data_IF_428401503967
#
_entry.id   IF_428401503967
#
_cell.length_a   1.000
_cell.length_b   1.000
_cell.length_c   1.000
_cell.angle_alpha   90.00
_cell.angle_beta   90.00
_cell.angle_gamma   90.00
#
_symmetry.space_group_name_H-M   'P 1'
#
loop_
_entity.id
_entity.type
_entity.pdbx_description
1 polymer ?
#
# COMPACT_ATOMS: atom_id res chain seq x y z
N UNK A 1 -23.98 65.73 -20.69
CA UNK A 1 -25.46 65.84 -21.78
C UNK A 1 -25.44 65.03 -22.45
N UNK A 2 -26.33 64.58 -22.52
CA UNK A 2 -27.18 64.21 -24.05
C UNK A 2 -27.24 62.98 -25.13
N UNK A 3 -27.76 62.20 -24.75
CA UNK A 3 -28.47 61.15 -25.52
C UNK A 3 -29.13 61.83 -26.78
N UNK A 4 -30.00 61.07 -27.70
CA UNK A 4 -31.14 60.97 -28.77
C UNK A 4 -30.62 60.58 -30.19
N UNK A 5 -31.04 59.79 -30.76
CA UNK A 5 -31.67 59.37 -31.29
C UNK A 5 -32.09 60.14 -32.23
N UNK A 6 -31.72 59.81 -33.97
CA UNK A 6 -32.83 58.23 -34.27
C UNK A 6 -32.90 58.07 -36.01
N UNK A 7 -33.41 57.28 -36.58
CA UNK A 7 -34.38 57.18 -38.15
C UNK A 7 -33.90 57.14 -39.26
N UNK A 8 -33.33 55.93 -39.89
CA UNK A 8 -34.14 55.33 -41.20
C UNK A 8 -34.13 54.32 -41.11
N UNK A 9 -35.48 53.98 -41.53
CA UNK A 9 -36.24 53.86 -42.64
C UNK A 9 -36.23 52.69 -43.20
N UNK A 10 -37.27 51.72 -43.02
CA UNK A 10 -38.51 50.75 -43.44
C UNK A 10 -38.00 50.55 -45.01
N UNK A 11 -37.28 48.88 -45.22
CA UNK A 11 -37.56 47.62 -46.59
C UNK A 11 -37.94 46.74 -45.61
N UNK A 12 -38.60 45.57 -46.40
CA UNK A 12 -39.18 44.20 -45.91
C UNK A 12 -39.34 43.40 -45.09
N UNK A 13 -40.80 43.72 -44.67
CA UNK A 13 -41.39 42.54 -44.73
C UNK A 13 -41.75 42.07 -45.66
N UNK A 14 -41.69 40.77 -45.56
CA UNK A 14 -41.97 39.36 -46.82
C UNK A 14 -41.29 38.59 -46.60
N UNK A 15 -40.72 37.83 -46.04
CA UNK A 15 -39.98 36.26 -46.02
C UNK A 15 -40.81 35.48 -44.84
N UNK A 16 -42.17 35.54 -44.34
CA UNK A 16 -42.09 33.86 -43.14
C UNK A 16 -43.41 33.59 -44.06
N UNK A 17 -42.63 32.38 -43.72
CA UNK A 17 -43.57 31.07 -44.37
C UNK A 17 -42.83 30.69 -45.84
N UNK A 18 -41.85 30.16 -45.70
CA UNK A 18 -40.98 29.52 -46.75
C UNK A 18 -39.50 28.52 -46.54
N UNK A 19 -39.35 27.96 -44.91
CA UNK A 19 -38.24 27.33 -44.05
C UNK A 19 -38.06 26.47 -43.19
N UNK A 20 -39.62 26.30 -42.43
CA UNK A 20 -39.87 25.15 -41.66
C UNK A 20 -40.44 23.93 -42.07
N UNK A 21 -39.77 23.75 -43.34
CA UNK A 21 -40.34 22.63 -43.91
C UNK A 21 -38.97 21.50 -44.38
N UNK A 22 -38.23 22.52 -44.46
CA UNK A 22 -36.53 21.62 -45.41
C UNK A 22 -35.62 21.37 -44.25
N UNK A 23 -35.79 21.00 -43.23
CA UNK A 23 -34.99 21.04 -42.28
C UNK A 23 -34.90 19.32 -41.63
N UNK A 24 -35.73 18.54 -41.91
CA UNK A 24 -36.17 17.10 -41.45
C UNK A 24 -35.78 16.17 -41.97
N UNK A 25 -35.46 16.04 -43.53
CA UNK A 25 -34.87 15.12 -43.94
C UNK A 25 -33.13 15.01 -44.40
N UNK A 26 -32.58 15.14 -43.51
CA UNK A 26 -30.91 15.05 -43.21
C UNK A 26 -30.75 14.06 -42.05
N UNK A 27 -31.29 13.57 -41.72
CA UNK A 27 -30.92 12.72 -40.44
C UNK A 27 -31.61 11.59 -40.66
N UNK A 28 -30.35 10.91 -41.72
CA UNK A 28 -30.46 9.44 -42.02
C UNK A 28 -29.23 8.95 -43.22
N UNK A 29 -27.91 9.41 -42.50
CA UNK A 29 -26.67 8.36 -42.83
C UNK A 29 -26.14 7.67 -41.45
N UNK A 30 -27.08 6.71 -41.46
CA UNK A 30 -26.17 5.68 -40.19
C UNK A 30 -26.50 4.34 -40.72
N UNK A 31 -26.46 4.38 -42.20
CA UNK A 31 -26.57 2.95 -42.98
C UNK A 31 -25.34 2.51 -42.76
N UNK A 32 -25.18 1.37 -41.69
CA UNK A 32 -24.17 0.15 -41.37
C UNK A 32 -23.87 -0.59 -42.70
N UNK A 33 -23.36 -0.89 -43.62
CA UNK A 33 -23.61 -1.72 -44.71
C UNK A 33 -23.39 -2.95 -44.37
N UNK A 34 -23.34 -3.86 -42.84
CA UNK A 34 -22.64 -5.00 -41.98
C UNK A 34 -24.50 -5.65 -41.68
N UNK A 35 -25.45 -4.77 -42.00
CA UNK A 35 -26.50 -5.49 -40.93
C UNK A 35 -27.88 -6.07 -42.46
N UNK A 36 -27.18 -6.84 -42.91
CA UNK A 36 -28.01 -8.40 -43.82
C UNK A 36 -27.53 -9.45 -43.95
N UNK A 37 -27.12 -9.67 -43.29
CA UNK A 37 -26.86 -11.12 -43.25
C UNK A 37 -27.88 -12.18 -41.67
N UNK A 38 -28.32 -12.22 -42.25
CA UNK A 38 -29.16 -12.44 -41.03
C UNK A 38 -28.68 -14.30 -40.36
N UNK A 39 -28.13 -14.09 -39.58
CA UNK A 39 -27.49 -15.36 -38.93
C UNK A 39 -28.56 -16.69 -39.36
N UNK A 40 -28.25 -17.51 -39.31
CA UNK A 40 -28.61 -19.11 -39.92
C UNK A 40 -29.55 -19.18 -38.48
N UNK A 41 -31.05 -19.98 -38.36
CA UNK A 41 -30.85 -20.53 -37.08
C UNK A 41 -30.74 -21.11 -35.77
N UNK A 42 -29.55 -21.63 -36.02
CA UNK A 42 -28.60 -21.95 -35.34
C UNK A 42 -26.97 -21.46 -35.10
N UNK A 43 -26.73 -20.00 -35.77
CA UNK A 43 -25.80 -19.31 -35.13
C UNK A 43 -25.69 -19.15 -33.71
N UNK A 44 -25.08 -19.94 -33.22
CA UNK A 44 -24.40 -19.19 -31.87
C UNK A 44 -23.07 -18.91 -32.12
N UNK A 45 -23.07 -17.26 -31.89
CA UNK A 45 -21.80 -16.75 -31.82
C UNK A 45 -20.61 -17.51 -31.19
N UNK A 46 -19.63 -17.59 -31.33
CA UNK A 46 -18.33 -17.97 -30.73
C UNK A 46 -18.75 -17.44 -29.30
N UNK A 47 -18.29 -18.13 -28.27
CA UNK A 47 -18.25 -17.30 -27.10
C UNK A 47 -16.93 -16.52 -27.28
N UNK A 48 -16.92 -14.93 -27.47
CA UNK A 48 -15.88 -14.44 -26.82
C UNK A 48 -15.70 -15.11 -25.53
N UNK A 49 -14.39 -15.28 -25.17
CA UNK A 49 -13.67 -15.51 -23.76
C UNK A 49 -13.87 -14.33 -23.15
N UNK A 50 -15.24 -13.80 -22.06
CA UNK A 50 -15.05 -13.31 -21.09
C UNK A 50 -13.92 -13.61 -20.46
N UNK A 51 -12.54 -12.52 -20.34
CA UNK A 51 -11.92 -12.50 -19.60
C UNK A 51 -12.53 -12.94 -18.36
N UNK A 52 -12.31 -14.19 -17.49
CA UNK A 52 -12.29 -14.95 -16.29
C UNK A 52 -12.26 -13.59 -15.25
N UNK A 53 -13.09 -13.07 -14.71
CA UNK A 53 -12.52 -11.54 -13.84
C UNK A 53 -11.83 -12.67 -12.57
N UNK A 54 -10.41 -12.88 -12.55
CA UNK A 54 -10.20 -13.70 -11.27
C UNK A 54 -10.44 -12.72 -10.46
N UNK A 55 -11.48 -13.79 -9.37
CA UNK A 55 -12.07 -12.89 -8.62
C UNK A 55 -10.71 -12.42 -7.41
N UNK A 56 -10.96 -11.63 -6.79
CA UNK A 56 -10.05 -10.81 -6.03
C UNK A 56 -9.35 -11.66 -4.85
N UNK A 57 -8.32 -12.11 -5.11
CA UNK A 57 -7.46 -13.15 -4.43
C UNK A 57 -7.41 -11.91 -2.79
N UNK A 58 -8.15 -11.75 -1.74
CA UNK A 58 -7.38 -11.20 -0.74
C UNK A 58 -6.55 -11.31 0.26
N UNK A 59 -5.38 -10.60 0.30
CA UNK A 59 -4.13 -11.28 0.59
C UNK A 59 -4.43 -11.47 2.27
N UNK A 60 -3.80 -12.94 2.42
CA UNK A 60 -3.84 -13.80 3.64
C UNK A 60 -3.28 -12.69 4.83
N UNK A 61 -2.48 -11.74 4.53
CA UNK A 61 -1.22 -11.22 5.41
C UNK A 61 -1.36 -9.83 5.01
N UNK A 62 -1.66 -8.58 5.86
CA UNK A 62 -1.07 -7.51 5.78
C UNK A 62 -0.46 -7.13 4.89
N UNK A 63 -0.47 -6.12 3.65
CA UNK A 63 0.74 -5.88 3.14
C UNK A 63 1.56 -4.98 3.72
N UNK A 64 2.89 -5.50 2.76
CA UNK A 64 3.87 -4.34 3.54
C UNK A 64 4.45 -3.60 2.52
N UNK A 65 4.23 -2.50 2.62
CA UNK A 65 5.04 -1.28 1.80
C UNK A 65 6.43 -1.12 1.43
N UNK A 66 7.29 -1.30 2.49
CA UNK A 66 8.39 -1.82 2.19
C UNK A 66 8.68 -2.80 0.86
N UNK A 67 8.44 -4.19 0.80
CA UNK A 67 9.03 -5.02 0.40
C UNK A 67 8.01 -4.59 -1.09
N UNK A 68 6.75 -3.95 -0.89
CA UNK A 68 6.04 -3.36 -2.26
C UNK A 68 6.83 -1.84 -2.79
N UNK A 69 7.90 -1.09 -2.41
CA UNK A 69 9.13 0.06 -2.66
C UNK A 69 9.85 -0.77 -3.91
N UNK A 70 10.41 -1.93 -2.92
CA UNK A 70 11.63 -2.44 -4.11
C UNK A 70 10.87 -2.85 -4.98
N UNK A 71 9.62 -4.20 -5.07
CA UNK A 71 8.94 -4.35 -6.81
C UNK A 71 8.82 -2.73 -7.39
N UNK A 72 8.17 -1.86 -6.88
CA UNK A 72 7.37 -0.85 -7.77
C UNK A 72 8.90 -0.11 -8.40
N UNK A 73 9.96 0.22 -7.35
CA UNK A 73 11.22 0.24 -8.29
C UNK A 73 12.20 -0.29 -9.70
N UNK A 74 11.55 -1.22 -9.40
CA UNK A 74 12.54 -2.07 -10.76
C UNK A 74 10.69 -2.47 -12.02
N UNK A 75 9.92 -2.40 -11.54
CA UNK A 75 8.56 -3.25 -12.26
C UNK A 75 7.86 -1.85 -13.08
N UNK A 76 8.09 -1.08 -12.13
CA UNK A 76 6.54 0.43 -12.14
C UNK A 76 7.62 1.68 -12.79
N UNK A 77 8.38 2.21 -12.17
CA UNK A 77 8.59 3.21 -11.76
C UNK A 77 9.52 3.76 -12.86
N UNK A 78 9.83 2.69 -14.26
CA UNK A 78 10.01 3.29 -15.32
C UNK A 78 9.33 3.86 -15.95
N UNK A 79 7.86 3.75 -16.15
CA UNK A 79 6.71 4.11 -16.07
C UNK A 79 5.74 5.23 -15.77
N UNK A 80 5.59 4.65 -14.30
CA UNK A 80 5.06 5.60 -13.25
C UNK A 80 5.69 6.74 -12.19
N UNK A 81 6.78 6.71 -13.10
CA UNK A 81 8.51 7.75 -12.50
C UNK A 81 8.41 7.01 -10.39
N UNK A 82 9.72 7.27 -9.86
CA UNK A 82 9.34 6.97 -8.86
C UNK A 82 8.93 7.69 -7.64
N UNK A 83 8.11 8.66 -7.97
CA UNK A 83 7.04 9.42 -6.87
C UNK A 83 5.51 9.10 -7.88
N UNK A 84 5.44 8.53 -8.38
CA UNK A 84 4.17 7.87 -9.06
C UNK A 84 3.48 9.15 -9.97
N UNK A 85 4.61 10.05 -10.38
CA UNK A 85 3.95 10.89 -11.15
C UNK A 85 4.14 11.43 -12.64
N UNK A 86 4.16 9.96 -13.50
CA UNK A 86 4.32 9.53 -14.93
C UNK A 86 5.37 10.50 -15.00
N UNK A 87 6.60 10.11 -14.71
CA UNK A 87 7.86 10.74 -15.11
C UNK A 87 9.00 10.15 -14.81
N UNK A 88 8.94 8.88 -15.27
CA UNK A 88 9.64 7.65 -15.65
C UNK A 88 9.98 7.62 -17.21
N UNK A 89 11.31 7.19 -17.42
CA UNK A 89 12.14 7.57 -18.68
C UNK A 89 11.30 6.89 -19.98
N UNK A 90 10.58 6.21 -19.36
CA UNK A 90 9.58 4.84 -20.43
C UNK A 90 7.88 6.13 -20.61
N UNK A 91 7.27 6.88 -19.52
CA UNK A 91 6.85 7.89 -20.13
C UNK A 91 6.18 8.24 -21.26
N UNK A 92 7.47 8.89 -21.54
CA UNK A 92 7.05 10.14 -22.59
C UNK A 92 6.91 9.20 -24.25
N UNK A 93 7.04 7.67 -23.94
CA UNK A 93 7.26 6.97 -24.96
C UNK A 93 6.02 6.30 -25.22
N UNK A 94 4.81 6.34 -24.72
CA UNK A 94 3.99 5.69 -24.28
C UNK A 94 2.80 6.84 -25.32
N UNK A 95 1.99 5.68 -25.97
CA UNK A 95 0.38 6.41 -26.84
C UNK A 95 -0.25 7.45 -25.36
N UNK A 96 -0.62 7.14 -24.38
CA UNK A 96 -1.20 7.53 -22.87
C UNK A 96 -0.27 7.95 -22.16
N UNK A 97 -0.10 9.10 -21.32
CA UNK A 97 0.38 9.07 -20.35
C UNK A 97 0.21 8.55 -18.82
N UNK A 98 0.71 7.40 -18.66
CA UNK A 98 0.01 6.64 -17.28
C UNK A 98 -0.11 7.71 -16.12
N UNK A 99 -1.09 7.29 -15.02
CA UNK A 99 -2.14 7.82 -14.30
C UNK A 99 -1.01 8.21 -13.25
N UNK A 100 -0.76 9.76 -12.98
CA UNK A 100 0.00 10.70 -11.73
C UNK A 100 -0.60 9.95 -10.08
N UNK A 101 -0.14 8.20 -9.94
CA UNK A 101 -1.02 7.69 -9.03
C UNK A 101 -0.14 8.06 -7.57
N UNK A 102 0.67 9.19 -7.41
CA UNK A 102 1.40 9.49 -6.69
C UNK A 102 0.45 11.31 -6.17
N UNK A 103 -0.25 11.27 -7.04
CA UNK A 103 -1.03 12.78 -6.57
C UNK A 103 -2.67 12.30 -5.97
N UNK A 104 -2.41 12.86 -4.59
CA UNK A 104 -3.98 12.82 -3.97
C UNK A 104 -5.17 12.67 -4.59
N UNK A 105 -5.41 13.22 -5.62
CA UNK A 105 -6.62 13.39 -6.24
C UNK A 105 -6.96 12.21 -7.50
N UNK A 106 -5.46 11.31 -7.37
CA UNK A 106 -5.95 9.96 -8.14
C UNK A 106 -6.22 9.09 -7.08
N UNK A 107 -5.17 9.16 -6.16
CA UNK A 107 -5.10 7.77 -5.35
C UNK A 107 -6.70 7.52 -4.26
N UNK A 108 -6.69 9.04 -4.19
CA UNK A 108 -8.05 8.95 -3.47
C UNK A 108 -9.37 8.15 -3.51
N UNK A 109 -9.47 8.17 -4.54
CA UNK A 109 -10.42 7.55 -5.49
C UNK A 109 -10.39 5.60 -5.81
N UNK A 110 -9.00 5.63 -5.69
CA UNK A 110 -8.66 3.92 -5.99
C UNK A 110 -9.02 3.26 -4.18
N UNK A 111 -9.45 2.16 -4.40
CA UNK A 111 -9.61 1.23 -3.37
C UNK A 111 -8.27 0.28 -4.03
N UNK A 112 -7.77 -0.63 -3.13
CA UNK A 112 -6.42 -0.82 -3.06
C UNK A 112 -6.84 -2.11 -3.86
N UNK A 113 -8.39 -3.09 -4.11
CA UNK A 113 -8.63 -4.14 -4.72
C UNK A 113 -9.07 -3.51 -5.87
N UNK A 114 -8.94 -2.76 -6.49
CA UNK A 114 -8.95 -2.05 -7.91
C UNK A 114 -7.65 -1.81 -8.42
N UNK A 115 -7.18 -1.47 -7.91
CA UNK A 115 -5.57 -1.70 -8.35
C UNK A 115 -4.72 -2.74 -7.96
N UNK A 116 -5.65 -3.66 -7.34
CA UNK A 116 -4.67 -4.55 -7.42
C UNK A 116 -5.34 -5.64 -8.34
N UNK A 117 -6.47 -5.12 -9.14
CA UNK A 117 -6.96 -5.49 -10.46
C UNK A 117 -6.06 -5.07 -11.65
N UNK A 118 -6.09 -3.99 -11.33
CA UNK A 118 -5.54 -3.53 -12.65
C UNK A 118 -3.78 -3.93 -12.49
N UNK A 119 -3.24 -4.19 -11.49
CA UNK A 119 -2.03 -4.46 -11.61
C UNK A 119 -1.79 -6.04 -12.30
N UNK A 120 -2.64 -6.68 -11.93
CA UNK A 120 -2.78 -8.44 -12.28
C UNK A 120 -2.99 -8.38 -13.26
N UNK A 121 -4.15 -7.81 -14.23
CA UNK A 121 -4.80 -7.85 -15.38
C UNK A 121 -3.62 -7.13 -16.34
N UNK A 122 -2.79 -6.02 -15.90
CA UNK A 122 -2.60 -5.03 -16.79
C UNK A 122 -3.77 -3.95 -17.35
N UNK A 123 -3.28 -3.26 -18.19
CA UNK A 123 -4.31 -2.94 -19.12
C UNK A 123 -3.42 -2.72 -20.40
N UNK A 124 -3.22 -3.43 -21.18
CA UNK A 124 -2.67 -3.54 -22.36
C UNK A 124 -2.85 -2.80 -23.42
N UNK A 125 -3.93 -2.33 -23.41
CA UNK A 125 -4.81 -1.30 -24.23
C UNK A 125 -3.90 0.04 -23.99
N UNK A 126 -3.37 0.37 -22.61
CA UNK A 126 -2.78 1.89 -22.05
C UNK A 126 -1.28 1.19 -21.67
N UNK A 127 -0.70 0.21 -23.01
CA UNK A 127 0.70 -0.46 -22.40
C UNK A 127 1.18 -0.47 -21.19
N UNK A 128 0.24 -0.96 -20.50
CA UNK A 128 0.61 -1.25 -18.81
C UNK A 128 0.44 -3.16 -19.25
N UNK A 129 1.61 -3.80 -18.74
CA UNK A 129 1.30 -5.35 -19.10
C UNK A 129 0.53 -5.80 -17.44
N UNK A 130 0.37 -7.01 -17.77
CA UNK A 130 -0.29 -7.89 -16.87
C UNK A 130 0.93 -8.05 -15.58
N UNK A 131 0.71 -8.52 -14.27
CA UNK A 131 1.98 -8.57 -13.74
C UNK A 131 1.45 -10.46 -12.70
N UNK A 132 0.26 -10.32 -13.07
CA UNK A 132 -0.42 -11.64 -12.64
C UNK A 132 0.37 -12.90 -12.73
N UNK A 133 1.52 -13.16 -13.56
CA UNK A 133 2.68 -14.24 -13.85
C UNK A 133 3.61 -13.72 -13.77
N UNK A 134 3.94 -13.06 -12.93
CA UNK A 134 5.75 -12.25 -12.40
C UNK A 134 5.81 -11.95 -11.48
N UNK A 135 4.76 -11.75 -10.60
CA UNK A 135 4.53 -11.37 -9.29
C UNK A 135 3.53 -12.23 -8.97
N UNK A 136 3.97 -13.04 -7.90
CA UNK A 136 2.67 -13.39 -6.49
C UNK A 136 1.66 -12.60 -6.31
N UNK A 137 0.47 -12.80 -5.79
CA UNK A 137 -0.13 -12.27 -4.62
C UNK A 137 -0.11 -11.50 -3.93
N UNK A 138 0.85 -11.54 -2.87
CA UNK A 138 1.38 -11.25 -2.38
C UNK A 138 2.33 -9.91 -2.82
N UNK A 139 3.32 -10.14 -3.27
CA UNK A 139 3.88 -9.14 -4.26
C UNK A 139 3.01 -8.30 -4.83
N UNK A 140 1.96 -8.44 -5.44
CA UNK A 140 0.95 -7.15 -6.29
C UNK A 140 0.41 -6.71 -5.21
N UNK A 141 -0.15 -6.91 -4.50
CA UNK A 141 -0.79 -6.34 -2.67
C UNK A 141 0.19 -5.40 -2.07
N UNK A 142 1.09 -5.86 -1.62
CA UNK A 142 2.51 -4.58 -1.65
C UNK A 142 3.30 -4.14 -2.01
N UNK A 143 3.09 -4.07 -3.85
CA UNK A 143 3.56 -2.62 -4.50
C UNK A 143 1.97 -2.17 -4.55
N UNK A 144 0.40 -2.35 -4.11
CA UNK A 144 -0.32 -1.90 -4.36
C UNK A 144 -0.36 -1.04 -2.98
N UNK A 145 0.01 -1.79 -1.85
CA UNK A 145 0.12 -0.81 -0.35
C UNK A 145 1.37 0.45 -0.77
N UNK A 146 2.38 0.28 -1.32
CA UNK A 146 3.71 1.23 -1.45
C UNK A 146 2.76 2.05 -2.76
N UNK A 147 2.08 1.86 -3.61
CA UNK A 147 1.55 2.93 -4.55
C UNK A 147 0.63 3.66 -4.26
N UNK A 148 -0.26 3.20 -3.41
CA UNK A 148 -1.03 4.18 -2.27
C UNK A 148 -0.29 5.03 -1.74
N UNK A 149 0.64 4.43 -0.97
CA UNK A 149 1.37 5.23 -0.36
C UNK A 149 2.08 6.52 -0.70
N UNK A 150 2.29 6.92 -1.97
CA UNK A 150 2.94 7.67 -2.42
C UNK A 150 2.51 9.01 -2.42
N UNK A 151 1.19 8.76 -2.60
CA UNK A 151 0.13 9.89 -2.29
C UNK A 151 -0.32 10.78 -1.16
N UNK A 152 0.41 10.25 0.09
CA UNK A 152 0.33 10.16 1.73
C UNK A 152 1.26 10.86 2.05
N UNK A 153 1.26 12.30 2.73
CA UNK A 153 2.63 12.81 3.20
C UNK A 153 2.71 11.91 5.19
N UNK A 154 4.08 12.02 5.15
CA UNK A 154 4.17 11.49 6.76
C UNK A 154 3.90 12.32 7.62
N UNK A 155 3.75 13.31 7.42
CA UNK A 155 3.15 14.88 7.97
C UNK A 155 1.95 14.34 8.53
N UNK A 156 1.12 14.08 7.51
CA UNK A 156 -0.17 14.13 7.10
C UNK A 156 -0.63 12.33 7.98
N UNK A 157 -0.05 11.68 8.10
CA UNK A 157 -0.19 10.46 8.92
C UNK A 157 -0.39 10.49 10.02
N UNK A 158 0.89 11.08 10.45
CA UNK A 158 1.08 11.70 12.29
C UNK A 158 0.11 12.25 12.89
N UNK A 159 -0.09 13.31 11.93
CA UNK A 159 -1.54 14.13 12.07
C UNK A 159 -2.94 13.25 12.58
N UNK A 160 -3.34 12.50 11.18
CA UNK A 160 -3.96 11.21 11.57
C UNK A 160 -4.10 10.24 12.65
N UNK A 161 -3.07 9.81 13.08
CA UNK A 161 -3.00 8.83 14.13
C UNK A 161 -3.41 9.84 15.51
N UNK A 162 -3.32 10.74 15.43
CA UNK A 162 -3.62 11.89 17.25
C UNK A 162 -5.19 11.65 16.75
N UNK A 163 -5.66 12.21 15.61
CA UNK A 163 -6.90 12.39 15.60
C UNK A 163 -7.57 11.34 15.81
N UNK A 164 -7.51 10.03 15.24
CA UNK A 164 -7.69 8.36 15.22
C UNK A 164 -7.85 7.75 16.53
N UNK A 165 -6.73 8.39 17.40
CA UNK A 165 -6.88 7.53 18.86
C UNK A 165 -7.54 8.49 19.53
N UNK A 166 -7.84 9.78 19.56
CA UNK A 166 -8.61 10.96 20.14
C UNK A 166 -10.37 10.59 19.96
N UNK A 167 -10.48 10.57 18.61
CA UNK A 167 -11.88 10.43 18.56
C UNK A 167 -12.74 9.19 17.50
N UNK A 168 -11.77 7.92 17.13
CA UNK A 168 -11.84 6.89 16.42
C UNK A 168 -12.03 5.76 17.39
N UNK A 169 -10.58 5.50 17.71
CA UNK A 169 -10.32 4.49 18.53
C UNK A 169 -11.17 4.10 19.79
N UNK A 170 -12.34 4.79 20.16
CA UNK A 170 -13.18 4.29 21.43
C UNK A 170 -14.23 3.24 21.17
N UNK A 171 -13.99 3.23 19.60
CA UNK A 171 -14.89 2.34 18.79
C UNK A 171 -14.21 0.92 18.00
N UNK A 172 -13.29 1.82 17.04
CA UNK A 172 -12.72 1.09 15.64
C UNK A 172 -11.33 0.27 16.55
N UNK A 173 -11.18 0.40 17.92
CA UNK A 173 -10.11 -0.12 18.51
C UNK A 173 -8.54 0.98 18.40
N UNK A 174 -7.41 0.49 19.05
CA UNK A 174 -6.06 1.48 18.70
C UNK A 174 -5.55 1.14 17.19
N UNK A 175 -5.96 0.06 17.15
CA UNK A 175 -5.28 -1.18 15.51
C UNK A 175 -6.33 -1.27 14.55
N UNK A 176 -7.55 -0.47 14.49
CA UNK A 176 -8.50 -0.84 13.59
C UNK A 176 -9.42 -1.94 13.84
N UNK A 177 -8.73 -2.81 15.25
CA UNK A 177 -9.66 -4.28 15.42
C UNK A 177 -10.39 -3.21 16.61
N UNK A 178 -11.86 -3.24 16.64
CA UNK A 178 -12.80 -3.34 17.50
C UNK A 178 -12.66 -4.26 18.32
N UNK A 179 -12.72 -3.91 19.57
CA UNK A 179 -13.24 -5.64 20.85
C UNK A 179 -14.47 -6.01 20.19
N UNK A 180 -15.07 -6.97 21.30
CA UNK A 180 -16.47 -7.14 20.78
C UNK A 180 -17.38 -5.74 22.13
N UNK A 181 -18.45 -4.78 20.94
CA UNK A 181 -19.06 -3.59 21.55
C UNK A 181 -20.29 -4.12 21.14
N UNK A 182 -20.78 -3.70 21.70
CA UNK A 182 -22.76 -3.66 20.99
C UNK A 182 -22.75 -2.40 20.49
N UNK A 183 -21.71 -1.88 19.59
CA UNK A 183 -21.52 -1.45 18.52
C UNK A 183 -20.94 -2.13 17.11
N UNK A 184 -21.91 -2.27 16.38
CA UNK A 184 -20.57 -3.28 15.12
C UNK A 184 -20.33 -2.00 13.90
N UNK A 185 -18.83 -2.29 14.17
CA UNK A 185 -17.94 -1.40 13.71
C UNK A 185 -17.17 -1.99 12.68
N UNK A 186 -16.79 -1.69 11.20
CA UNK A 186 -15.97 -2.64 10.66
C UNK A 186 -14.10 -3.10 11.02
N UNK A 187 -14.13 -4.24 10.97
CA UNK A 187 -12.37 -4.37 11.28
C UNK A 187 -11.11 -4.04 9.77
N UNK A 188 -11.20 -3.04 10.88
CA UNK A 188 -9.66 -2.70 9.71
C UNK A 188 -8.39 -3.16 9.28
N UNK A 189 -8.55 -3.86 10.39
CA UNK A 189 -7.39 -5.12 9.84
C UNK A 189 -7.73 -6.36 9.24
N UNK A 190 -8.84 -6.10 9.05
CA UNK A 190 -9.18 -7.43 8.13
C UNK A 190 -8.88 -7.37 6.53
N UNK A 191 -7.76 -8.02 6.19
CA UNK A 191 -7.08 -7.85 4.96
C UNK A 191 -8.56 -8.27 3.86
N UNK A 192 -9.66 -8.54 4.07
CA UNK A 192 -10.84 -8.63 3.12
C UNK A 192 -11.68 -7.17 2.92
N UNK A 193 -11.64 -6.52 4.35
CA UNK A 193 -12.41 -5.15 4.31
C UNK A 193 -12.01 -4.19 4.34
N UNK A 194 -10.74 -3.44 4.75
CA UNK A 194 -10.42 -2.33 4.39
C UNK A 194 -9.49 -2.28 2.60
N UNK A 195 -9.42 -3.09 2.21
CA UNK A 195 -8.76 -2.96 0.48
C UNK A 195 -9.99 -2.38 -0.53
N UNK A 196 -11.39 -2.85 0.19
CA UNK A 196 -12.46 -2.70 -0.69
C UNK A 196 -12.82 -0.88 -0.62
N UNK A 197 -12.38 -0.19 0.30
CA UNK A 197 -12.88 0.89 0.56
C UNK A 197 -11.82 1.84 0.27
N UNK A 198 -12.07 3.06 -0.69
CA UNK A 198 -11.10 3.98 -1.06
C UNK A 198 -11.36 4.74 -0.32
N UNK A 199 -9.83 5.94 0.02
CA UNK A 199 -9.86 7.23 1.08
C UNK A 199 -11.06 7.88 0.79
N UNK A 200 -11.97 8.50 -0.37
CA UNK A 200 -12.51 9.17 -0.86
C UNK A 200 -14.05 8.45 0.27
N UNK A 201 -14.37 7.70 0.13
CA UNK A 201 -15.22 6.64 1.12
C UNK A 201 -14.92 6.78 2.84
N UNK A 202 -13.88 6.74 2.80
CA UNK A 202 -13.44 6.50 4.51
C UNK A 202 -13.63 7.93 4.81
N UNK A 203 -13.38 9.49 3.90
CA UNK A 203 -13.48 10.91 4.21
C UNK A 203 -15.26 11.10 4.02
N UNK A 204 -15.91 10.79 3.52
CA UNK A 204 -17.26 10.87 3.30
C UNK A 204 -17.91 10.64 4.22
N UNK A 205 -17.59 9.14 4.60
CA UNK A 205 -18.25 8.33 5.90
C UNK A 205 -17.45 9.28 7.20
N UNK A 206 -16.58 10.10 7.15
CA UNK A 206 -16.00 10.73 8.86
C UNK A 206 -16.38 12.24 8.15
N UNK A 207 -16.72 12.59 7.65
CA UNK A 207 -17.43 14.11 7.04
C UNK A 207 -19.07 13.75 7.15
N UNK A 208 -19.77 13.08 7.36
CA UNK A 208 -21.12 12.63 7.52
C UNK A 208 -21.83 11.48 8.55
N UNK A 209 -20.90 10.72 9.27
CA UNK A 209 -21.36 9.49 9.58
C UNK A 209 -22.40 8.25 9.07
N UNK A 210 -21.97 7.77 9.61
CA UNK A 210 -22.99 6.29 8.89
C UNK A 210 -23.88 5.12 10.19
N UNK A 211 -24.95 5.22 10.33
CA UNK A 211 -25.71 4.62 11.02
C UNK A 211 -25.26 4.46 12.33
N UNK A 212 -24.48 4.63 13.45
CA UNK A 212 -24.08 5.32 14.85
C UNK A 212 -22.40 5.69 14.67
N UNK A 213 -22.34 5.94 13.51
CA UNK A 213 -20.95 6.54 13.67
C UNK A 213 -21.48 8.15 13.25
N UNK A 214 -21.07 9.06 14.09
CA UNK A 214 -21.51 10.43 14.18
C UNK A 214 -20.44 11.29 13.07
N UNK A 215 -21.54 12.18 12.57
CA UNK A 215 -20.33 12.98 11.33
C UNK A 215 -19.39 13.83 12.29
N UNK A 216 -17.90 14.15 11.89
CA UNK A 216 -16.86 14.69 12.35
C UNK A 216 -16.71 15.86 11.41
N UNK A 217 -17.39 16.33 10.10
CA UNK A 217 -17.80 17.43 9.42
C UNK A 217 -17.50 19.03 10.52
N UNK A 218 -18.05 19.31 11.25
CA UNK A 218 -18.32 20.19 12.71
C UNK A 218 -17.32 20.42 13.36
N UNK A 219 -16.32 18.89 13.90
CA UNK A 219 -14.95 19.02 14.97
C UNK A 219 -14.07 18.71 14.22
N UNK A 220 -13.76 18.63 13.07
CA UNK A 220 -12.83 18.19 12.35
C UNK A 220 -12.62 18.85 10.99
N UNK A 221 -11.26 19.99 10.41
CA UNK A 221 -11.78 20.84 9.33
C UNK A 221 -11.30 19.15 8.01
N UNK A 222 -11.35 20.43 7.14
CA UNK A 222 -11.21 18.75 5.75
C UNK A 222 -9.72 18.16 5.64
N UNK A 223 -8.61 18.78 6.00
CA UNK A 223 -7.15 18.51 5.96
C UNK A 223 -7.17 17.59 7.15
N UNK A 224 -7.86 17.62 8.90
CA UNK A 224 -7.67 16.34 9.53
C UNK A 224 -8.51 15.78 8.83
N UNK A 225 -9.94 15.56 8.49
CA UNK A 225 -10.59 14.23 8.09
C UNK A 225 -9.61 13.46 7.06
N UNK A 226 -8.95 13.95 6.27
CA UNK A 226 -8.49 13.90 5.33
C UNK A 226 -7.05 12.74 5.55
N UNK A 227 -6.56 13.28 6.73
CA UNK A 227 -5.31 12.60 7.35
C UNK A 227 -6.07 11.84 8.09
N UNK A 228 -6.79 11.42 8.86
CA UNK A 228 -7.55 10.49 9.24
C UNK A 228 -7.97 9.42 8.69
N UNK A 229 -8.14 9.92 7.20
CA UNK A 229 -8.51 8.93 6.25
C UNK A 229 -7.37 7.86 5.81
N UNK A 230 -6.38 9.05 5.48
CA UNK A 230 -5.10 8.21 4.97
C UNK A 230 -4.38 7.32 6.36
N UNK A 231 -4.70 7.99 7.97
CA UNK A 231 -4.01 6.76 8.74
C UNK A 231 -4.77 5.79 8.76
N UNK A 232 -6.28 5.59 8.56
CA UNK A 232 -6.88 4.78 8.32
C UNK A 232 -6.58 3.31 7.41
N UNK A 233 -6.16 4.13 6.12
CA UNK A 233 -5.83 3.25 5.27
C UNK A 233 -4.69 2.09 5.60
N UNK A 234 -3.62 2.91 6.32
CA UNK A 234 -2.68 2.32 7.12
C UNK A 234 -3.05 1.21 8.34
N UNK A 235 -3.94 1.06 8.78
CA UNK A 235 -4.24 0.00 9.26
C UNK A 235 -4.11 -1.39 8.71
N UNK A 236 -4.61 -1.54 7.64
CA UNK A 236 -4.28 -2.82 6.53
C UNK A 236 -3.47 -3.03 5.87
N UNK A 237 -2.15 -2.82 6.67
CA UNK A 237 -1.06 -2.72 6.33
C UNK A 237 -0.26 -3.06 7.44
N UNK A 238 1.29 -3.98 6.93
CA UNK A 238 1.94 -4.50 7.89
C UNK A 238 2.46 -3.19 8.63
N UNK A 239 2.10 -2.64 10.06
CA UNK A 239 3.09 -1.79 10.39
C UNK A 239 4.09 -1.79 10.48
N UNK A 240 4.67 -1.00 9.80
CA UNK A 240 6.40 -0.51 10.05
C UNK A 240 6.38 -0.63 11.54
N UNK A 241 7.90 -1.74 12.01
CA UNK A 241 7.88 -1.44 13.18
C UNK A 241 8.97 -0.15 12.99
N UNK A 242 8.71 1.35 13.67
CA UNK A 242 9.61 2.44 12.87
C UNK A 242 9.18 3.30 14.33
N UNK A 243 10.08 3.36 14.88
CA UNK A 243 10.83 4.01 15.68
C UNK A 243 9.82 5.24 15.67
N UNK A 244 8.79 5.71 16.74
CA UNK A 244 8.59 7.07 17.59
C UNK A 244 9.79 7.42 18.08
N UNK A 245 10.40 8.66 16.68
CA UNK A 245 11.60 9.47 17.21
C UNK A 245 11.20 10.67 17.85
N UNK A 246 11.30 10.11 19.37
CA UNK A 246 10.88 12.25 20.19
C UNK A 246 12.16 12.79 19.85
N UNK A 247 11.79 14.09 19.33
CA UNK A 247 12.40 15.07 19.90
C UNK A 247 14.15 15.07 19.20
N UNK A 248 14.84 15.84 18.18
CA UNK A 248 15.03 17.35 18.19
C UNK A 248 15.24 18.22 17.05
N UNK A 249 14.84 19.34 16.84
CA UNK A 249 14.42 20.27 15.86
C UNK A 249 16.04 20.71 15.58
N UNK A 250 16.85 21.14 15.23
CA UNK A 250 17.61 22.02 14.64
C UNK A 250 17.44 23.02 13.10
N UNK A 251 16.66 23.86 13.49
CA UNK A 251 16.77 24.80 12.77
C UNK A 251 17.90 25.38 11.86
N UNK A 252 18.08 25.42 10.62
CA UNK A 252 19.05 26.55 9.86
C UNK A 252 20.45 25.83 9.11
N UNK A 253 20.66 25.99 8.16
CA UNK A 253 20.49 26.99 7.35
C UNK A 253 20.72 26.74 5.81
N UNK A 254 20.30 27.21 4.93
CA UNK A 254 21.25 27.40 3.39
C UNK A 254 21.38 26.13 2.17
N UNK A 255 20.47 26.64 0.81
CA UNK A 255 20.54 25.84 0.24
C UNK A 255 21.87 26.96 -0.56
N UNK A 256 22.74 26.09 -1.29
CA UNK A 256 23.12 26.20 -2.90
C UNK A 256 22.87 24.90 -3.56
N UNK A 257 21.89 25.51 -4.62
CA UNK A 257 22.29 25.72 -6.07
C UNK A 257 22.78 25.13 -6.80
N UNK A 258 22.77 24.17 -7.71
CA UNK A 258 23.54 23.86 -8.69
C UNK A 258 24.91 24.53 -9.00
N UNK A 259 26.02 23.42 -9.56
CA UNK A 259 27.16 23.54 -10.77
C UNK A 259 26.77 22.15 -11.17
N UNK A 260 26.89 22.51 -12.24
CA UNK A 260 27.66 21.26 -13.22
C UNK A 260 28.13 19.69 -13.10
N UNK A 261 27.19 18.71 -13.60
CA UNK A 261 28.30 17.27 -14.67
C UNK A 261 29.36 17.82 -14.83
N UNK A 262 30.35 16.90 -14.61
CA UNK A 262 30.91 16.41 -15.71
C UNK A 262 31.25 14.68 -15.41
N UNK A 263 30.61 14.52 -16.99
CA UNK A 263 31.59 13.28 -17.20
C UNK A 263 31.62 11.78 -16.86
N UNK A 264 31.19 10.38 -17.32
CA UNK A 264 31.12 9.42 -17.15
C UNK A 264 33.10 8.59 -17.45
N UNK A 265 33.14 7.95 -16.05
CA UNK A 265 33.74 6.96 -15.76
C UNK A 265 35.32 7.16 -16.34
N UNK A 266 35.64 6.05 -15.61
CA UNK A 266 35.84 4.54 -15.04
C UNK A 266 36.79 4.64 -13.66
N UNK A 267 36.33 4.08 -12.15
CA UNK A 267 36.91 2.89 -11.66
C UNK A 267 35.82 2.39 -10.68
N UNK A 268 34.60 1.03 -10.94
CA UNK A 268 34.21 -0.18 -10.48
C UNK A 268 35.38 -0.33 -9.46
N UNK A 269 35.62 0.00 -8.40
CA UNK A 269 35.98 0.17 -6.98
C UNK A 269 34.92 -0.28 -5.93
N UNK A 270 34.67 -1.25 -5.35
CA UNK A 270 33.72 -1.31 -4.14
C UNK A 270 34.00 -0.52 -3.62
N UNK A 271 33.25 1.24 -3.09
CA UNK A 271 33.60 1.64 -2.02
C UNK A 271 33.77 1.10 -1.09
N UNK A 272 34.78 1.01 0.00
CA UNK A 272 34.94 0.21 1.31
C UNK A 272 33.75 0.18 2.15
N UNK A 273 33.27 -1.22 2.84
CA UNK A 273 32.55 -1.31 3.03
C UNK A 273 32.30 -0.57 4.22
N UNK A 274 31.23 -0.06 4.92
CA UNK A 274 31.10 1.28 6.28
C UNK A 274 31.25 0.42 7.11
N UNK A 275 32.06 0.63 8.48
CA UNK A 275 31.99 0.16 9.63
C UNK A 275 30.85 0.94 10.57
N UNK A 276 30.01 0.39 11.21
CA UNK A 276 29.15 0.86 11.73
C UNK A 276 29.27 0.25 13.29
N UNK A 277 28.70 0.66 14.62
CA UNK A 277 28.01 0.15 15.58
C UNK A 277 26.86 -0.29 15.12
N UNK A 278 26.22 -1.05 15.81
CA UNK A 278 25.50 -2.10 15.57
C UNK A 278 24.57 -2.00 17.07
N UNK A 279 23.47 -1.50 17.40
CA UNK A 279 22.76 -1.69 18.90
C UNK A 279 21.32 -1.89 18.85
N UNK A 280 20.85 -1.89 19.74
CA UNK A 280 19.41 -1.95 19.93
C UNK A 280 19.10 -2.44 21.71
N UNK A 281 17.74 -2.24 21.67
CA UNK A 281 16.92 -2.84 22.67
C UNK A 281 16.20 -3.89 22.53
N UNK A 282 15.81 -4.61 23.30
CA UNK A 282 14.89 -6.21 23.60
C UNK A 282 13.58 -5.45 24.17
N UNK A 283 12.24 -5.53 23.86
CA UNK A 283 11.03 -4.80 24.55
C UNK A 283 10.00 -6.06 24.29
N UNK A 284 9.55 -6.11 25.49
CA UNK A 284 7.95 -6.99 25.68
C UNK A 284 7.02 -6.03 24.94
N UNK A 285 6.72 -6.44 24.00
CA UNK A 285 5.27 -6.45 23.48
C UNK A 285 3.62 -6.57 24.34
N UNK A 286 4.44 -7.71 25.30
CA UNK A 286 3.36 -8.48 26.06
C UNK A 286 3.00 -6.85 27.21
N UNK A 287 3.81 -5.80 27.44
CA UNK A 287 4.12 -5.65 28.56
C UNK A 287 4.59 -6.10 29.92
N UNK A 288 5.29 -7.38 29.47
CA UNK A 288 6.23 -8.42 30.71
C UNK A 288 7.20 -7.62 30.78
N UNK A 289 8.26 -7.74 31.72
CA UNK A 289 9.55 -7.64 32.23
C UNK A 289 10.17 -8.36 30.94
N UNK A 290 11.79 -8.06 30.34
CA UNK A 290 12.71 -8.33 29.72
C UNK A 290 13.63 -8.83 30.36
N UNK A 291 14.41 -10.32 30.21
CA UNK A 291 14.84 -10.87 30.93
C UNK A 291 16.21 -10.31 30.49
N UNK A 292 17.58 -10.08 31.52
CA UNK A 292 18.45 -10.21 31.48
C UNK A 292 19.33 -10.93 30.33
N UNK A 293 20.84 -10.92 29.74
CA UNK A 293 21.36 -12.20 29.33
C UNK A 293 20.69 -13.02 28.15
N UNK A 294 19.65 -12.10 27.68
CA UNK A 294 19.37 -13.37 25.90
C UNK A 294 20.10 -13.37 24.99
N UNK A 295 20.25 -14.45 24.89
CA UNK A 295 20.81 -14.83 23.50
C UNK A 295 20.90 -13.72 22.45
N UNK A 296 21.93 -13.56 22.05
CA UNK A 296 21.12 -11.78 20.65
C UNK A 296 22.01 -12.46 19.39
N UNK A 297 21.06 -12.88 18.01
CA UNK A 297 22.24 -12.86 16.92
C UNK A 297 22.11 -12.04 15.71
N UNK A 298 22.91 -11.19 15.68
CA UNK A 298 23.10 -10.79 14.12
C UNK A 298 23.35 -11.48 13.00
N UNK A 299 22.27 -11.49 11.99
CA UNK A 299 22.91 -12.25 10.70
C UNK A 299 22.89 -10.99 9.80
N UNK A 300 24.02 -11.69 8.95
CA UNK A 300 24.11 -10.81 8.02
C UNK A 300 23.41 -12.38 6.11
N UNK A 301 22.88 -11.41 5.79
CA UNK A 301 22.20 -12.11 4.09
C UNK A 301 22.55 -11.38 3.19
N UNK A 302 23.20 -12.28 2.06
CA UNK A 302 23.66 -11.63 0.87
C UNK A 302 22.68 -12.88 -0.17
N UNK A 303 22.06 -11.79 -0.75
CA UNK A 303 20.79 -12.32 -2.35
C UNK A 303 20.32 -14.24 -1.09
N UNK A 304 19.63 -13.51 -0.10
CA UNK A 304 18.92 -14.64 0.76
C UNK A 304 19.45 -16.02 1.39
N UNK A 305 20.96 -15.76 1.01
CA UNK A 305 21.63 -16.56 1.82
C UNK A 305 22.61 -16.28 2.93
N UNK A 306 22.12 -16.47 4.29
CA UNK A 306 22.85 -16.18 5.26
C UNK A 306 24.29 -16.99 5.12
N UNK A 307 25.19 -15.63 5.17
CA UNK A 307 26.68 -15.46 4.88
C UNK A 307 27.44 -14.91 6.13
N UNK A 308 26.92 -14.54 6.89
CA UNK A 308 27.66 -14.76 8.18
C UNK A 308 26.89 -14.17 9.43
N UNK A 309 27.51 -14.44 10.75
CA UNK A 309 26.62 -14.09 12.06
C UNK A 309 27.40 -13.69 12.96
N UNK A 310 26.91 -12.94 13.93
CA UNK A 310 27.67 -12.37 14.74
C UNK A 310 26.84 -12.83 16.34
N UNK A 311 27.31 -13.46 17.37
CA UNK A 311 26.42 -13.78 18.36
C UNK A 311 26.90 -12.79 19.70
N UNK A 312 25.90 -12.24 20.60
CA UNK A 312 26.00 -11.38 21.26
C UNK A 312 25.37 -11.34 22.99
N UNK A 313 24.81 -10.72 23.55
CA UNK A 313 24.06 -10.57 24.85
C UNK A 313 23.41 -9.92 25.57
N UNK A 314 21.76 -9.66 25.62
CA UNK A 314 21.72 -8.75 26.09
C UNK A 314 21.95 -8.25 27.63
N UNK A 315 22.36 -6.51 27.92
CA UNK A 315 22.22 -6.32 29.72
C UNK A 315 21.43 -6.61 30.09
N UNK A 316 21.58 -5.95 31.32
CA UNK A 316 20.38 -6.08 32.61
C UNK A 316 18.79 -5.21 31.76
N UNK A 317 19.35 -4.36 31.43
CA UNK A 317 18.31 -3.71 30.55
C UNK A 317 17.72 -3.71 29.06
N UNK A 318 18.06 -5.31 28.95
CA UNK A 318 17.47 -5.57 27.51
C UNK A 318 18.61 -5.30 26.26
N UNK A 319 19.48 -4.57 26.51
CA UNK A 319 20.44 -3.53 25.42
C UNK A 319 21.16 -4.35 24.97
N UNK A 320 21.64 -4.53 23.50
CA UNK A 320 22.60 -5.06 22.67
C UNK A 320 23.73 -4.44 21.92
N UNK A 321 24.69 -4.86 21.55
CA UNK A 321 25.52 -3.98 20.63
C UNK A 321 26.69 -4.69 20.18
N UNK A 322 27.08 -4.43 18.90
CA UNK A 322 28.00 -5.20 17.87
C UNK A 322 29.19 -3.52 17.73
N UNK A 323 30.58 -3.72 18.21
CA UNK A 323 30.78 -3.07 17.59
C UNK A 323 32.02 -2.99 16.69
N UNK A 324 31.99 -2.65 15.68
CA UNK A 324 33.21 -2.43 14.06
C UNK A 324 32.20 -3.30 13.06
N UNK A 325 30.63 -3.59 13.04
CA UNK A 325 30.23 -4.45 12.40
C UNK A 325 30.43 -4.03 10.22
N UNK A 326 31.26 -5.06 9.88
CA UNK A 326 31.66 -4.76 8.75
C UNK A 326 30.03 -4.90 7.83
N UNK A 327 29.88 -3.53 7.14
CA UNK A 327 28.51 -3.61 6.48
C UNK A 327 28.78 -3.54 4.43
N UNK A 328 28.78 -4.27 4.09
CA UNK A 328 29.20 -4.34 2.85
C UNK A 328 27.88 -4.14 1.98
N UNK A 329 27.63 -3.12 0.70
CA UNK A 329 26.43 -3.14 0.24
C UNK A 329 25.52 -3.29 0.01
N UNK A 330 25.56 -4.84 -0.81
CA UNK A 330 25.02 -5.44 -1.05
C UNK A 330 24.31 -7.01 0.08
N UNK A 331 24.97 -6.24 1.07
CA UNK A 331 24.17 -7.17 2.02
C UNK A 331 22.59 -6.48 3.17
N UNK A 332 21.75 -7.47 4.03
CA UNK A 332 20.77 -7.37 4.86
C UNK A 332 21.34 -7.86 5.79
N UNK A 333 21.04 -6.67 7.19
CA UNK A 333 21.21 -7.42 8.49
C UNK A 333 19.98 -7.51 9.12
N UNK A 334 20.06 -8.13 9.98
CA UNK A 334 18.59 -8.56 10.70
C UNK A 334 19.27 -9.02 12.25
N UNK A 335 19.18 -8.61 13.49
CA UNK A 335 18.98 -8.79 14.60
C UNK A 335 17.76 -9.83 15.31
N UNK A 336 18.20 -10.76 15.97
CA UNK A 336 17.51 -11.86 16.73
C UNK A 336 17.43 -12.19 17.64
N UNK A 337 16.73 -12.66 18.52
CA UNK A 337 16.55 -12.70 19.65
C UNK A 337 15.92 -14.04 20.25
N UNK A 338 16.49 -15.14 20.94
CA UNK A 338 15.65 -16.33 20.97
C UNK A 338 15.25 -15.68 22.58
N UNK A 339 13.61 -16.00 22.78
CA UNK A 339 12.72 -15.90 23.69
C UNK A 339 12.20 -16.91 23.86
N UNK A 340 11.96 -18.04 25.25
CA UNK A 340 11.12 -19.07 25.35
C UNK A 340 10.80 -19.79 24.24
N UNK A 341 12.27 -20.25 23.56
CA UNK A 341 12.09 -21.12 22.24
C UNK A 341 11.53 -20.73 20.79
N UNK A 342 11.28 -19.81 21.15
CA UNK A 342 10.85 -18.55 20.17
C UNK A 342 11.84 -17.37 19.31
N UNK A 343 12.12 -17.40 17.69
CA UNK A 343 12.82 -16.48 17.55
C UNK A 343 12.13 -14.89 17.30
N UNK A 344 12.51 -13.92 17.81
CA UNK A 344 12.11 -12.84 17.25
C UNK A 344 13.30 -11.59 16.52
N UNK A 345 12.61 -10.92 15.59
CA UNK A 345 13.85 -10.61 14.93
C UNK A 345 13.43 -9.04 14.63
N UNK A 346 14.32 -8.01 14.94
CA UNK A 346 14.47 -7.03 14.53
C UNK A 346 14.01 -6.39 12.71
N UNK A 347 13.37 -4.97 12.56
CA UNK A 347 13.21 -5.15 11.13
C UNK A 347 14.99 -5.44 10.19
N UNK A 348 14.48 -4.83 9.16
CA UNK A 348 15.97 -5.26 8.18
C UNK A 348 16.82 -4.15 7.91
N UNK A 349 17.89 -4.28 8.40
CA UNK A 349 19.15 -3.54 8.30
C UNK A 349 20.25 -3.32 6.76
N UNK A 350 19.48 -2.25 5.73
CA UNK A 350 20.31 -2.86 4.40
C UNK A 350 21.62 -1.49 4.50
N UNK A 351 22.55 -2.65 4.02
CA UNK A 351 24.10 -1.79 4.32
C UNK A 351 23.98 -0.73 3.37
N UNK A 352 23.88 -0.50 2.23
CA UNK A 352 23.59 0.41 1.39
C UNK A 352 23.78 2.03 1.69
N UNK A 353 22.36 1.61 2.69
CA UNK A 353 22.10 3.02 3.65
C UNK A 353 22.65 3.63 4.84
N UNK A 354 24.06 2.56 5.23
CA UNK A 354 24.82 3.12 6.41
C UNK A 354 25.63 4.00 5.96
N UNK A 355 25.82 5.04 6.70
CA UNK A 355 27.21 5.71 6.60
C UNK A 355 28.13 5.66 7.97
N UNK A 356 29.72 5.47 7.09
CA UNK A 356 30.80 4.96 7.92
C UNK A 356 31.00 5.88 9.28
N UNK A 357 30.78 5.07 10.99
CA UNK A 357 30.94 5.20 11.68
C UNK A 357 29.58 5.32 12.48
N UNK A 358 28.42 5.13 11.64
CA UNK A 358 27.13 5.32 11.60
C UNK A 358 27.08 4.62 13.15
N UNK A 359 26.07 5.29 14.03
CA UNK A 359 25.21 3.96 15.33
C UNK A 359 23.80 4.01 14.13
N UNK A 360 23.75 2.36 14.43
CA UNK A 360 22.22 1.79 14.01
C UNK A 360 22.02 1.25 14.83
N UNK A 361 20.66 1.34 14.89
CA UNK A 361 19.37 0.88 16.29
C UNK A 361 18.69 -0.13 15.59
N UNK A 362 18.93 -1.45 16.09
CA UNK A 362 17.91 -2.50 15.80
C UNK A 362 16.85 -3.13 16.80
N UNK A 363 15.71 -2.41 17.44
CA UNK A 363 14.86 -2.81 18.29
C UNK A 363 14.53 -4.19 17.99
N UNK A 364 14.40 -5.08 19.26
CA UNK A 364 13.56 -6.33 19.00
C UNK A 364 12.49 -6.20 19.71
N UNK A 365 11.35 -6.83 19.05
CA UNK A 365 10.04 -7.20 19.91
C UNK A 365 9.62 -8.52 20.53
N UNK A 366 10.19 -8.82 21.56
CA UNK A 366 9.66 -10.46 22.09
C UNK A 366 8.46 -9.94 22.72
N UNK A 367 7.18 -11.58 23.01
CA UNK A 367 6.45 -12.17 23.03
C UNK A 367 5.66 -13.15 24.47
N UNK A 368 5.30 -12.62 25.46
CA UNK A 368 5.61 -13.94 26.29
C UNK A 368 4.41 -14.74 25.65
N UNK A 369 4.12 -16.06 26.15
CA UNK A 369 3.68 -17.14 25.38
C UNK A 369 2.35 -16.77 26.24
N UNK A 370 1.13 -17.77 25.45
CA UNK A 370 0.02 -17.93 26.25
C UNK A 370 -0.80 -19.58 26.18
N UNK A 371 -1.45 -20.05 26.56
CA UNK A 371 -1.99 -20.94 25.90
C UNK A 371 -3.89 -20.81 25.87
N UNK A 372 -3.81 -19.59 25.68
CA UNK A 372 -5.73 -18.76 25.82
C UNK A 372 -5.43 -18.64 24.41
N UNK A 373 -6.36 -19.88 23.88
CA UNK A 373 -6.84 -19.58 22.33
C UNK A 373 -7.54 -18.74 21.91
N UNK A 374 -8.25 -17.87 22.84
CA UNK A 374 -9.22 -17.03 22.73
C UNK A 374 -9.44 -15.97 22.47
N UNK A 375 -7.88 -15.45 21.53
CA UNK A 375 -7.74 -14.45 20.99
C UNK A 375 -7.57 -14.51 19.57
N UNK A 376 -7.36 -16.06 19.05
CA UNK A 376 -7.28 -16.57 17.72
C UNK A 376 -8.66 -16.98 16.94
N UNK A 377 -8.19 -16.34 16.14
CA UNK A 377 -9.64 -16.35 14.88
C UNK A 377 -8.94 -17.08 13.94
N UNK A 378 -10.16 -17.94 13.34
CA UNK A 378 -10.32 -18.69 12.49
C UNK A 378 -10.23 -17.92 11.23
N UNK A 379 -10.25 -16.61 10.21
CA UNK A 379 -10.21 -15.54 9.32
C UNK A 379 -10.99 -16.43 8.41
N UNK A 380 -10.14 -17.43 7.73
CA UNK A 380 -10.47 -18.44 6.45
C UNK A 380 -10.47 -19.64 6.13
N UNK A 381 -11.14 -20.24 5.69
CA UNK A 381 -11.23 -21.58 5.54
C UNK A 381 -11.42 -21.80 4.07
N UNK A 382 -9.85 -22.15 3.59
CA UNK A 382 -10.13 -22.81 1.86
C UNK A 382 -10.54 -24.33 1.66
N UNK A 383 -10.81 -24.46 1.26
CA UNK A 383 -11.34 -26.06 0.64
C UNK A 383 -11.29 -26.29 -0.94
N UNK A 384 -10.04 -27.21 -1.48
CA UNK A 384 -10.22 -27.21 -2.35
C UNK A 384 -9.70 -28.59 -2.89
N UNK A 385 -10.86 -28.78 -3.89
CA UNK A 385 -11.04 -30.75 -4.66
C UNK A 385 -10.30 -30.88 -5.52
N UNK A 386 -9.43 -31.72 -5.58
CA UNK A 386 -8.49 -32.27 -6.53
C UNK A 386 -9.23 -33.41 -7.11
N UNK A 387 -9.86 -33.67 -8.27
CA UNK A 387 -10.32 -34.48 -9.00
C UNK A 387 -8.87 -35.39 -9.93
N UNK A 388 -7.71 -35.06 -9.68
CA UNK A 388 -6.84 -35.70 -10.76
C UNK A 388 -6.64 -36.95 -10.64
N UNK A 389 -7.28 -38.07 -9.30
CA UNK A 389 -7.26 -39.52 -9.64
C UNK A 389 -8.85 -39.50 -9.75
N UNK A 390 -9.03 -40.12 -11.02
CA UNK A 390 -10.63 -40.67 -11.34
C UNK A 390 -11.57 -41.63 -10.52
N UNK A 391 -10.59 -42.09 -9.16
CA UNK A 391 -11.34 -43.10 -8.51
C UNK A 391 -11.07 -42.79 -6.89
N UNK A 392 -10.92 -41.30 -6.83
CA UNK A 392 -10.86 -40.26 -5.50
C UNK A 392 -10.82 -39.00 -5.82
N UNK A 393 -11.96 -38.17 -4.78
CA UNK A 393 -11.73 -36.68 -4.58
C UNK A 393 -10.80 -36.63 -3.11
N UNK A 394 -9.64 -35.83 -3.47
CA UNK A 394 -8.84 -35.47 -2.74
C UNK A 394 -9.62 -33.79 -2.10
N UNK A 395 -9.71 -33.79 -0.80
CA UNK A 395 -10.27 -32.68 -0.30
C UNK A 395 -8.69 -31.74 0.80
N UNK A 396 -8.34 -31.18 0.20
CA UNK A 396 -7.43 -30.34 1.33
C UNK A 396 -8.07 -28.51 1.96
N UNK A 397 -7.95 -29.28 2.86
CA UNK A 397 -8.42 -27.60 4.03
C UNK A 397 -7.08 -26.90 4.38
N UNK A 398 -7.04 -25.60 3.72
CA UNK A 398 -6.14 -24.17 4.46
C UNK A 398 -7.13 -23.04 5.30
N UNK A 399 -6.52 -23.55 6.56
CA UNK A 399 -7.15 -22.38 7.38
C UNK A 399 -5.65 -21.34 7.65
N UNK A 400 -6.42 -20.45 7.28
CA UNK A 400 -5.66 -18.92 8.23
C UNK A 400 -6.24 -18.16 9.26
N UNK A 401 -5.00 -18.22 9.99
CA UNK A 401 -5.68 -18.57 11.43
C UNK A 401 -4.83 -17.00 11.70
N UNK A 402 -5.35 -15.84 12.29
CA UNK A 402 -4.75 -14.90 13.24
C UNK A 402 -4.62 -14.68 14.50
N UNK A 403 -3.74 -14.11 15.08
CA UNK A 403 -3.21 -14.16 16.45
C UNK A 403 -3.91 -13.02 16.69
N UNK A 404 -4.69 -12.51 17.31
CA UNK A 404 -5.09 -11.11 17.86
C UNK A 404 -4.40 -10.43 19.34
N UNK A 405 -4.00 -11.31 19.65
CA UNK A 405 -3.13 -11.10 21.28
C UNK A 405 -2.10 -10.67 20.99
N UNK A 406 -1.43 -10.00 22.48
CA UNK A 406 -0.44 -9.34 22.33
C UNK A 406 0.74 -10.81 22.80
N UNK A 407 0.25 -11.68 22.63
CA UNK A 407 1.31 -12.98 22.89
C UNK A 407 1.56 -13.84 21.91
N UNK A 408 2.52 -15.13 22.20
CA UNK A 408 2.74 -16.06 21.19
C UNK A 408 1.42 -17.13 21.91
N UNK A 409 0.78 -17.91 20.94
CA UNK A 409 -0.19 -18.92 21.42
C UNK A 409 0.22 -19.62 20.89
N UNK A 410 0.38 -21.23 22.32
CA UNK A 410 1.09 -22.33 21.94
C UNK A 410 0.13 -22.87 22.23
N UNK A 411 0.41 -24.45 21.92
CA UNK A 411 -0.56 -25.52 22.18
C UNK A 411 -0.27 -26.09 23.75
N UNK A 412 -1.09 -26.22 24.88
CA UNK A 412 -0.81 -26.80 26.02
C UNK A 412 -0.14 -27.56 25.90
#
# INVERSE_FOLDING_TARGET
MNNVLSGFKKARIGLWMGVAVLGWLLSGCGVSLAADVTPPPDYQPPATPVPERVETVFPVALPDPAAGKAIFAVKCAACHGLTGLSDGEQSGNLPTRPPQIGLPEVARQASAADWYQVVTNGRLEQMMPPFGQSLSDRERWDVVAYSLSLSVPQEELAAGMVLYMENCSGCHGANGRAGQTDVSVPDWGDPAVLPLVSLSEIYEVTTQGVGQMPGFSEKLNEKERWAVAGFVRTLGYQQQRGTAASGEVPQGTAVPSAAESPNSDPQDQPAPAAKAQVEGQVQNGSGGAVPAGLDVTLSAYENMQLVETQAGVTDALGRFRFENVELPRDRVYLASVNYEGFVFTSDLLRAAEVENGAAVSLPVLIYDKSTDLSGLSADRLHIFFDFSDPTKMQVVSLYIISNLTDRVITAA
#
